data_IF_650776642457
#
_entry.id   IF_650776642457
#
_cell.length_a   1.000
_cell.length_b   1.000
_cell.length_c   1.000
_cell.angle_alpha   90.00
_cell.angle_beta   90.00
_cell.angle_gamma   90.00
#
_symmetry.space_group_name_H-M   'P 1'
#
loop_
_entity.id
_entity.type
_entity.pdbx_description
1 polymer ?
#
# COMPACT_ATOMS: atom_id res chain seq x y z
N UNK A 1 -0.64 -7.04 -31.13
CA UNK A 1 -1.56 -5.86 -31.02
C UNK A 1 -0.62 -5.21 -30.24
N UNK A 2 0.22 -3.67 -31.04
CA UNK A 2 1.19 -2.86 -30.35
C UNK A 2 0.54 -2.42 -29.06
N UNK A 3 1.24 -2.27 -28.01
CA UNK A 3 0.27 -1.81 -26.60
C UNK A 3 -0.38 -0.25 -26.30
N UNK A 4 -1.54 -0.02 -25.98
CA UNK A 4 -1.70 1.42 -25.60
C UNK A 4 -0.70 2.52 -25.36
N UNK A 5 0.25 3.50 -26.39
CA UNK A 5 1.57 4.04 -25.80
C UNK A 5 0.61 4.79 -23.94
N UNK A 6 -0.37 5.15 -23.94
CA UNK A 6 -1.08 5.91 -22.85
C UNK A 6 -0.81 4.36 -21.65
N UNK A 7 -0.26 3.65 -21.76
CA UNK A 7 -0.51 2.65 -20.58
C UNK A 7 0.95 1.73 -21.13
N UNK A 8 1.92 2.07 -21.66
CA UNK A 8 2.90 1.45 -21.60
C UNK A 8 4.01 2.07 -20.76
N UNK A 9 4.30 1.02 -19.85
CA UNK A 9 5.33 1.29 -19.07
C UNK A 9 6.93 0.67 -18.88
N UNK A 10 6.78 -0.27 -20.24
CA UNK A 10 7.99 -0.60 -20.74
C UNK A 10 9.55 0.45 -20.44
N UNK A 11 10.85 -0.21 -19.80
CA UNK A 11 11.77 0.04 -19.56
C UNK A 11 12.31 1.13 -18.41
N UNK A 12 10.51 1.52 -17.86
CA UNK A 12 10.77 2.31 -17.04
C UNK A 12 10.74 1.45 -15.22
N UNK A 13 11.37 1.92 -14.66
CA UNK A 13 11.92 1.64 -12.60
C UNK A 13 10.48 1.64 -11.57
N UNK A 14 10.31 0.60 -10.85
CA UNK A 14 9.84 0.57 -10.18
C UNK A 14 9.96 0.09 -8.61
N UNK A 15 9.54 0.93 -7.77
CA UNK A 15 9.95 0.47 -5.73
C UNK A 15 8.67 0.03 -5.70
N UNK A 16 8.83 -1.29 -5.09
CA UNK A 16 7.67 -1.84 -4.52
C UNK A 16 7.88 -1.86 -2.80
N UNK A 17 7.26 -1.55 -2.01
CA UNK A 17 7.61 -1.65 -0.55
C UNK A 17 6.52 -2.63 0.11
N UNK A 18 7.02 -3.38 1.09
CA UNK A 18 6.10 -4.93 1.34
C UNK A 18 6.02 -5.98 -0.10
N UNK A 19 6.81 -5.88 -0.99
CA UNK A 19 6.53 -6.83 -2.26
C UNK A 19 6.57 -8.32 -1.93
N UNK A 20 7.07 -8.96 -0.60
CA UNK A 20 6.41 -10.13 -0.36
C UNK A 20 5.18 -10.77 -0.32
N UNK A 21 4.61 -9.92 0.38
CA UNK A 21 3.47 -9.86 0.77
C UNK A 21 2.17 -9.69 -0.12
N UNK A 22 1.20 -10.29 0.22
CA UNK A 22 -0.24 -10.96 -0.64
C UNK A 22 -0.24 -9.48 -1.45
N UNK A 23 -0.23 -8.35 -1.70
CA UNK A 23 -0.89 -7.24 -2.80
C UNK A 23 0.94 -7.18 -3.37
N UNK A 24 1.87 -6.58 -2.53
CA UNK A 24 2.86 -6.31 -3.07
C UNK A 24 3.43 -7.22 -3.90
N UNK A 25 3.58 -8.61 -3.84
CA UNK A 25 4.09 -9.62 -4.65
C UNK A 25 2.91 -9.19 -6.01
N UNK A 26 2.08 -9.35 -5.95
CA UNK A 26 0.95 -9.05 -7.22
C UNK A 26 1.48 -8.00 -8.12
N UNK A 27 1.66 -6.53 -7.19
CA UNK A 27 1.84 -5.30 -7.89
C UNK A 27 3.21 -5.72 -8.94
N UNK A 28 4.15 -5.92 -8.35
CA UNK A 28 5.62 -6.47 -8.32
C UNK A 28 5.95 -7.50 -9.66
N UNK A 29 5.44 -8.60 -9.71
CA UNK A 29 5.03 -9.51 -10.83
C UNK A 29 4.29 -8.33 -11.91
N UNK A 30 3.18 -7.86 -11.65
CA UNK A 30 2.08 -7.23 -12.81
C UNK A 30 3.42 -6.29 -13.31
N UNK A 31 3.47 -5.45 -12.54
CA UNK A 31 4.34 -4.70 -13.65
C UNK A 31 5.56 -5.34 -14.01
N UNK A 32 6.11 -6.24 -13.83
CA UNK A 32 7.47 -6.93 -14.46
C UNK A 32 6.67 -7.34 -15.81
N UNK A 33 5.62 -7.93 -15.74
CA UNK A 33 4.86 -8.46 -16.90
C UNK A 33 4.40 -7.07 -17.81
N UNK A 34 4.84 -6.13 -17.74
CA UNK A 34 4.59 -4.75 -18.25
C UNK A 34 5.67 -3.97 -18.70
N UNK A 35 7.05 -4.93 -18.21
CA UNK A 35 8.18 -4.26 -18.94
C UNK A 35 8.83 -3.04 -18.62
N UNK A 36 8.56 -2.85 -17.35
CA UNK A 36 9.25 -2.52 -15.99
C UNK A 36 10.10 -3.18 -14.96
N UNK A 37 11.37 -2.65 -15.03
CA UNK A 37 12.40 -3.38 -14.04
C UNK A 37 11.76 -3.07 -12.41
N UNK A 38 11.89 -3.85 -12.09
CA UNK A 38 11.14 -3.77 -10.43
C UNK A 38 12.16 -4.11 -9.38
N UNK A 39 12.17 -3.05 -8.36
CA UNK A 39 13.06 -3.35 -7.04
C UNK A 39 11.74 -3.60 -5.59
N UNK A 40 11.73 -5.04 -5.46
CA UNK A 40 10.88 -5.24 -4.21
C UNK A 40 11.17 -5.07 -3.38
N UNK A 41 11.19 -4.27 -2.32
CA UNK A 41 11.80 -3.99 -0.98
C UNK A 41 10.98 -4.58 0.31
N UNK A 42 11.34 -5.53 1.05
CA UNK A 42 10.56 -6.35 2.27
C UNK A 42 12.03 -6.35 3.35
N UNK A 43 11.38 -6.93 4.74
CA UNK A 43 12.47 -7.07 5.77
C UNK A 43 13.03 -8.34 5.33
N UNK A 44 12.28 -9.31 4.96
CA UNK A 44 12.36 -10.46 4.36
C UNK A 44 12.62 -10.67 3.25
N UNK A 45 13.26 -10.81 2.53
CA UNK A 45 13.65 -11.15 1.06
C UNK A 45 13.20 -12.77 0.82
N UNK A 46 11.79 -12.54 0.33
CA UNK A 46 11.28 -14.01 -0.35
C UNK A 46 11.61 -14.41 -1.72
N UNK A 47 11.69 -15.28 -2.10
CA UNK A 47 11.92 -15.30 -4.00
C UNK A 47 11.31 -14.76 -4.22
N UNK A 48 11.81 -13.75 -5.32
CA UNK A 48 11.09 -12.49 -5.98
C UNK A 48 10.57 -13.57 -7.44
N UNK A 49 9.87 -12.99 -8.50
CA UNK A 49 9.73 -13.41 -9.80
C UNK A 49 10.92 -13.14 -10.69
N UNK A 50 10.92 -13.93 -11.73
CA UNK A 50 12.70 -13.81 -12.49
C UNK A 50 12.76 -12.08 -13.06
N UNK A 51 11.96 -11.62 -12.94
CA UNK A 51 12.07 -10.55 -13.48
C UNK A 51 11.56 -9.12 -12.38
N UNK A 52 11.91 -9.57 -11.17
CA UNK A 52 11.87 -8.52 -10.06
C UNK A 52 13.24 -9.05 -8.87
N UNK A 53 13.64 -8.26 -8.63
CA UNK A 53 15.04 -7.97 -8.02
C UNK A 53 14.23 -8.06 -6.18
N UNK A 54 14.54 -8.36 -5.82
CA UNK A 54 14.45 -8.53 -4.08
C UNK A 54 15.26 -8.05 -3.71
N UNK A 55 15.35 -6.96 -2.20
CA UNK A 55 16.31 -6.35 -1.64
C UNK A 55 15.53 -5.88 0.16
N UNK A 56 16.36 -6.53 0.85
CA UNK A 56 16.51 -6.34 2.06
C UNK A 56 15.95 -5.20 2.66
N UNK A 57 15.37 -4.42 3.41
CA UNK A 57 14.74 -2.90 3.48
C UNK A 57 13.74 -2.81 4.39
N UNK A 58 14.19 -2.77 5.60
CA UNK A 58 13.30 -2.33 6.57
C UNK A 58 12.78 -0.88 6.26
N UNK A 59 11.96 -0.54 5.78
CA UNK A 59 11.39 0.63 5.64
C UNK A 59 11.14 1.94 6.86
N UNK A 60 11.38 1.51 7.61
CA UNK A 60 11.24 2.66 9.19
C UNK A 60 12.71 2.60 9.35
N UNK A 61 14.04 2.08 8.53
CA UNK A 61 15.55 2.73 8.27
C UNK A 61 15.30 3.53 7.81
N UNK A 62 15.99 4.63 7.28
CA UNK A 62 16.32 5.62 6.44
C UNK A 62 17.39 5.33 5.23
N UNK A 63 18.73 4.61 6.10
CA UNK A 63 19.71 4.19 5.98
C UNK A 63 19.67 2.99 4.68
N UNK A 64 19.24 2.41 5.35
CA UNK A 64 18.58 0.82 4.46
C UNK A 64 17.99 1.76 3.10
N UNK A 65 16.78 2.35 3.04
CA UNK A 65 16.35 2.81 2.13
C UNK A 65 17.41 3.54 0.87
N UNK A 66 18.10 4.25 1.38
CA UNK A 66 19.48 5.44 0.68
C UNK A 66 19.88 4.31 -0.09
N UNK A 67 20.23 3.21 0.61
CA UNK A 67 21.62 2.55 0.18
C UNK A 67 21.10 1.56 -0.99
N UNK A 68 19.62 1.32 -0.73
CA UNK A 68 19.00 0.68 -1.71
C UNK A 68 18.47 1.24 -3.06
N UNK A 69 18.34 2.50 -2.91
CA UNK A 69 17.92 3.57 -4.03
C UNK A 69 19.60 3.81 -4.71
N UNK A 70 20.49 3.69 -4.01
CA UNK A 70 22.03 4.37 -4.71
C UNK A 70 22.15 2.74 -5.35
N UNK A 71 21.64 1.81 -5.14
CA UNK A 71 22.15 0.26 -5.81
C UNK A 71 20.94 0.56 -6.98
N UNK A 72 19.81 0.89 -7.09
CA UNK A 72 19.03 0.71 -8.12
C UNK A 72 19.18 2.36 -8.82
N UNK A 73 19.55 3.04 -8.35
CA UNK A 73 19.97 4.00 -9.48
C UNK A 73 21.32 4.01 -10.54
N UNK A 74 22.49 3.29 -9.67
CA UNK A 74 23.44 2.90 -10.30
C UNK A 74 22.99 2.00 -11.64
N UNK A 75 22.52 0.80 -11.33
CA UNK A 75 21.80 -0.15 -12.42
C UNK A 75 20.93 0.19 -13.19
N UNK A 76 19.98 1.21 -12.80
CA UNK A 76 18.48 1.37 -13.43
C UNK A 76 17.94 2.43 -13.93
N UNK A 77 19.17 3.55 -12.79
CA UNK A 77 18.42 4.93 -13.14
C UNK A 77 17.42 5.34 -12.22
N UNK A 78 17.20 6.26 -11.97
CA UNK A 78 16.08 6.64 -10.96
C UNK A 78 14.61 6.23 -11.52
N UNK A 79 14.21 5.62 -10.16
CA UNK A 79 12.75 5.29 -10.34
C UNK A 79 11.80 6.47 -11.04
N UNK A 80 10.58 5.78 -11.70
CA UNK A 80 9.62 5.99 -12.19
C UNK A 80 8.27 6.00 -11.12
N UNK A 81 8.22 4.83 -10.65
CA UNK A 81 6.92 4.80 -9.88
C UNK A 81 7.73 4.57 -8.33
N UNK A 82 7.04 5.00 -6.85
CA UNK A 82 6.88 4.37 -6.24
C UNK A 82 5.90 3.62 -5.53
N UNK A 83 5.38 2.87 -5.43
CA UNK A 83 4.56 2.22 -4.65
C UNK A 83 4.35 1.81 -3.17
N UNK A 84 4.58 2.65 -2.07
CA UNK A 84 3.92 2.31 -0.86
C UNK A 84 3.27 1.35 0.03
N UNK A 85 3.25 0.43 -0.40
CA UNK A 85 2.65 -0.40 -0.01
C UNK A 85 3.01 -1.75 1.36
N UNK A 86 4.24 -1.46 1.82
CA UNK A 86 4.37 -1.94 3.11
C UNK A 86 3.54 -1.42 4.27
N UNK A 87 3.16 -2.34 5.14
CA UNK A 87 1.89 -1.89 6.24
C UNK A 87 1.97 -2.99 7.16
N UNK A 88 1.67 -2.67 8.41
CA UNK A 88 1.01 -3.94 9.30
C UNK A 88 -0.60 -3.45 9.56
N UNK A 89 -1.23 -4.47 9.84
CA UNK A 89 -2.64 -4.54 10.41
C UNK A 89 -2.31 -4.28 12.25
N UNK A 90 -1.81 -5.70 12.48
CA UNK A 90 -1.48 -5.39 13.46
C UNK A 90 0.08 -5.75 13.47
N UNK A 91 1.05 -5.73 14.58
CA UNK A 91 2.23 -6.53 15.15
C UNK A 91 2.15 -8.09 15.33
N UNK A 92 2.91 -8.56 14.51
CA UNK A 92 3.12 -10.39 14.81
C UNK A 92 2.74 -10.88 16.37
N UNK A 93 3.83 -10.53 16.96
CA UNK A 93 3.95 -10.78 18.87
C UNK A 93 2.75 -9.58 19.09
N UNK A 94 2.13 -8.71 18.86
CA UNK A 94 0.90 -8.57 19.39
C UNK A 94 0.27 -8.52 20.62
N UNK A 95 0.53 -8.48 22.05
CA UNK A 95 -0.31 -8.88 22.89
C UNK A 95 -1.94 -8.86 22.96
N UNK A 96 -2.90 -9.74 23.68
CA UNK A 96 -4.27 -9.98 23.77
C UNK A 96 -4.94 -8.95 23.86
N UNK A 97 -4.31 -7.71 24.83
CA UNK A 97 -4.82 -6.14 24.61
C UNK A 97 -5.04 -5.70 23.63
N UNK A 98 -4.34 -5.92 22.71
CA UNK A 98 -4.52 -5.48 21.27
C UNK A 98 -6.00 -5.30 20.85
N UNK A 99 -6.53 -5.93 20.76
CA UNK A 99 -8.12 -6.45 20.31
C UNK A 99 -9.04 -6.60 21.37
N UNK A 100 -8.51 -6.11 22.41
CA UNK A 100 -9.49 -5.63 23.77
C UNK A 100 -10.54 -3.78 23.50
N UNK A 101 -10.60 -3.58 24.73
CA UNK A 101 -11.61 -2.33 24.51
C UNK A 101 -10.22 -1.35 24.65
N UNK A 102 -10.65 0.09 23.76
CA UNK A 102 -9.42 0.80 23.24
C UNK A 102 -8.89 1.51 24.48
N UNK A 103 -9.69 1.50 25.58
CA UNK A 103 -9.10 2.51 27.05
C UNK A 103 -8.12 1.78 27.39
N UNK A 104 -7.98 -0.07 26.98
CA UNK A 104 -6.58 -0.63 27.09
C UNK A 104 -5.39 -0.88 25.67
N UNK A 105 -5.95 -0.62 24.91
CA UNK A 105 -4.92 -0.78 23.89
C UNK A 105 -3.56 -0.49 23.84
N UNK A 106 -2.73 -1.21 23.87
CA UNK A 106 -1.53 -0.96 23.99
C UNK A 106 -0.38 0.30 23.18
N UNK A 107 0.41 1.05 23.77
CA UNK A 107 0.92 2.08 23.31
C UNK A 107 2.33 1.68 22.24
N UNK A 108 2.85 0.24 22.47
CA UNK A 108 3.52 -0.48 21.50
C UNK A 108 3.22 -0.35 20.59
N UNK A 109 1.89 -1.09 20.35
CA UNK A 109 1.70 -1.87 19.21
C UNK A 109 1.05 -0.64 18.18
N UNK A 110 0.44 0.35 19.13
CA UNK A 110 0.47 1.75 18.40
C UNK A 110 1.50 2.35 17.58
N UNK A 111 2.31 2.30 18.01
CA UNK A 111 3.56 3.37 17.60
C UNK A 111 4.45 2.10 16.37
N UNK A 112 4.21 1.04 17.20
CA UNK A 112 4.91 -0.27 15.51
C UNK A 112 4.23 0.26 14.60
N UNK A 113 2.75 -0.13 14.71
CA UNK A 113 1.63 0.30 13.50
C UNK A 113 2.15 1.68 12.70
N UNK A 114 1.94 2.52 13.36
CA UNK A 114 2.65 4.17 12.67
C UNK A 114 3.96 4.21 12.63
N UNK A 115 4.92 3.53 12.89
CA UNK A 115 6.23 3.76 12.40
C UNK A 115 6.42 3.24 11.20
N UNK A 116 5.78 2.23 10.87
CA UNK A 116 5.78 0.90 9.37
C UNK A 116 4.83 1.58 8.21
N UNK A 117 3.69 1.77 8.64
CA UNK A 117 2.71 2.46 8.04
C UNK A 117 2.69 3.87 7.66
N UNK A 118 3.24 4.81 8.18
CA UNK A 118 3.39 6.26 8.03
C UNK A 118 4.52 6.52 8.24
N UNK A 119 5.31 6.04 9.38
CA UNK A 119 6.80 6.94 9.19
C UNK A 119 7.55 6.23 7.63
N UNK A 120 7.42 5.01 7.65
CA UNK A 120 8.00 4.10 6.76
C UNK A 120 7.69 4.61 5.49
N UNK A 121 6.18 4.85 5.39
CA UNK A 121 5.91 5.96 3.66
C UNK A 121 6.38 7.15 3.81
N UNK A 122 6.79 7.68 4.69
CA UNK A 122 6.97 9.07 5.04
C UNK A 122 8.51 8.47 4.38
N UNK A 123 9.50 8.03 5.04
CA UNK A 123 11.07 7.96 4.72
C UNK A 123 11.34 7.78 3.11
N UNK A 124 10.00 6.72 2.65
CA UNK A 124 10.38 6.38 1.26
C UNK A 124 10.29 7.40 0.40
N UNK A 125 8.43 8.34 0.69
CA UNK A 125 8.89 9.44 0.04
C UNK A 125 9.91 10.45 -0.28
N UNK A 126 10.30 10.69 1.05
CA UNK A 126 11.51 11.97 1.01
C UNK A 126 12.82 11.01 0.66
N UNK A 127 12.49 10.13 0.77
CA UNK A 127 14.42 9.39 -0.46
C UNK A 127 14.13 9.12 -1.49
N UNK A 128 13.52 8.22 -2.33
CA UNK A 128 12.96 7.68 -3.67
C UNK A 128 12.41 8.81 -4.34
N UNK A 129 11.18 9.81 -3.83
CA UNK A 129 9.86 10.44 -4.26
C UNK A 129 11.21 11.99 -4.07
N UNK A 130 11.92 12.04 -2.96
CA UNK A 130 12.95 12.92 -3.53
C UNK A 130 13.80 12.82 -4.75
N UNK A 131 14.39 11.95 -5.06
CA UNK A 131 15.15 11.25 -6.41
C UNK A 131 14.46 11.85 -7.74
N UNK A 132 12.92 11.19 -7.44
CA UNK A 132 12.45 11.46 -8.59
C UNK A 132 12.11 13.19 -8.71
N UNK A 133 11.61 13.78 -7.88
CA UNK A 133 11.63 15.16 -7.96
C UNK A 133 13.13 15.68 -8.60
N UNK A 134 14.37 15.28 -8.13
CA UNK A 134 15.58 16.17 -8.63
C UNK A 134 15.43 15.58 -10.55
N UNK A 135 14.68 14.22 -10.76
CA UNK A 135 14.80 13.77 -11.99
C UNK A 135 13.61 14.66 -13.01
N UNK A 136 12.34 15.21 -12.17
CA UNK A 136 11.31 15.99 -13.04
C UNK A 136 10.40 15.38 -13.42
N UNK A 137 10.53 13.99 -13.00
CA UNK A 137 9.75 13.23 -13.17
C UNK A 137 9.25 11.42 -11.55
N UNK A 138 7.79 11.55 -11.97
CA UNK A 138 7.50 10.41 -11.25
C UNK A 138 6.07 10.02 -10.84
N UNK A 139 5.82 9.11 -10.19
CA UNK A 139 4.50 8.53 -9.93
C UNK A 139 4.85 7.94 -8.49
N UNK A 140 4.10 7.96 -7.52
CA UNK A 140 3.75 7.44 -6.21
C UNK A 140 2.86 7.78 -5.40
N UNK A 141 2.35 6.03 -5.19
CA UNK A 141 1.01 5.54 -5.08
C UNK A 141 1.29 4.99 -3.70
N UNK A 142 0.35 5.81 -2.36
CA UNK A 142 0.73 5.07 -1.72
C UNK A 142 -1.08 4.25 -1.29
N UNK A 143 -0.43 3.32 -0.40
CA UNK A 143 -1.65 2.29 -0.19
C UNK A 143 -2.63 2.75 1.21
N UNK A 144 -3.79 2.85 0.83
CA UNK A 144 -4.63 3.08 2.29
C UNK A 144 -5.83 2.01 2.18
N UNK A 145 -6.40 2.15 2.58
CA UNK A 145 -7.96 0.82 2.89
C UNK A 145 -9.12 1.92 3.46
N UNK A 146 -10.08 1.40 3.41
CA UNK A 146 -11.70 1.69 3.48
C UNK A 146 -11.32 2.82 4.77
N UNK A 147 -10.58 1.63 5.55
CA UNK A 147 -10.36 2.00 6.95
C UNK A 147 -9.93 3.17 7.19
N UNK A 148 -8.83 3.85 6.54
CA UNK A 148 -8.03 5.12 6.27
C UNK A 148 -9.53 6.70 6.08
N UNK A 149 -10.68 5.62 5.26
CA UNK A 149 -11.60 6.62 5.05
C UNK A 149 -13.19 6.67 5.96
N UNK A 150 -13.16 5.18 6.45
CA UNK A 150 -14.27 4.74 7.17
C UNK A 150 -13.94 4.63 8.21
N UNK A 151 -14.42 4.35 9.54
CA UNK A 151 -14.31 3.58 10.43
C UNK A 151 -14.81 1.86 10.22
N UNK A 152 -13.99 1.35 11.28
CA UNK A 152 -14.16 -0.12 11.02
C UNK A 152 -15.26 -0.52 11.73
N UNK A 153 -16.56 -1.36 10.74
CA UNK A 153 -17.53 -2.38 11.50
C UNK A 153 -17.30 -3.09 12.25
N UNK A 154 -18.04 -2.60 13.77
CA UNK A 154 -17.20 -3.97 14.98
C UNK A 154 -17.94 -4.98 14.86
N UNK A 155 -18.62 -4.87 14.28
CA UNK A 155 -19.97 -5.91 13.48
C UNK A 155 -19.37 -7.45 12.94
N UNK A 156 -18.72 -6.83 12.12
CA UNK A 156 -18.30 -7.88 11.15
C UNK A 156 -17.77 -9.47 11.92
N UNK A 157 -17.26 -8.79 13.30
CA UNK A 157 -16.90 -9.42 14.41
C UNK A 157 -17.38 -10.04 15.38
N UNK A 158 -19.05 -9.68 15.04
CA UNK A 158 -20.02 -10.33 16.12
C UNK A 158 -19.72 -11.83 16.27
N UNK A 159 -19.39 -12.69 15.41
CA UNK A 159 -19.04 -13.94 15.18
C UNK A 159 -18.00 -14.62 16.93
N UNK A 160 -17.16 -13.72 17.05
CA UNK A 160 -16.25 -13.87 17.40
C UNK A 160 -16.80 -13.52 18.82
N UNK A 161 -17.15 -12.59 19.31
CA UNK A 161 -17.81 -12.35 20.81
C UNK A 161 -19.06 -13.83 20.62
N UNK A 162 -19.90 -13.74 20.30
CA UNK A 162 -20.45 -15.09 20.41
C UNK A 162 -20.44 -16.14 20.59
N UNK A 163 -18.80 -16.70 20.46
CA UNK A 163 -18.19 -17.32 20.79
C UNK A 163 -17.39 -17.39 22.47
N UNK A 164 -17.59 -16.11 22.95
CA UNK A 164 -17.26 -15.54 24.33
C UNK A 164 -15.75 -15.03 23.78
N UNK A 165 -15.22 -14.67 22.17
CA UNK A 165 -13.86 -13.98 22.42
C UNK A 165 -14.07 -12.28 22.34
N UNK A 166 -13.11 -12.07 23.37
CA UNK A 166 -12.83 -10.56 23.12
C UNK A 166 -12.32 -10.05 21.83
N UNK A 167 -12.89 -9.17 20.89
CA UNK A 167 -12.50 -8.92 19.75
C UNK A 167 -13.38 -7.40 19.24
N UNK A 168 -12.15 -6.72 19.42
CA UNK A 168 -12.28 -5.17 18.49
C UNK A 168 -11.34 -4.66 17.38
N UNK A 169 -11.09 -3.80 15.95
CA UNK A 169 -10.92 -4.18 15.28
C UNK A 169 -9.53 -2.86 16.00
N UNK A 170 -8.68 -3.57 15.96
CA UNK A 170 -7.44 -2.22 16.13
C UNK A 170 -7.60 -0.87 16.13
N UNK A 171 -7.44 0.03 16.37
CA UNK A 171 -7.44 1.65 16.30
C UNK A 171 -6.30 1.84 15.36
N UNK A 172 -4.76 1.39 15.64
CA UNK A 172 -3.45 1.98 15.01
C UNK A 172 -3.87 1.61 13.64
N UNK A 173 -3.91 0.80 12.71
CA UNK A 173 -4.49 0.83 11.57
C UNK A 173 -4.88 1.35 10.80
N UNK A 174 -6.43 1.72 11.14
CA UNK A 174 -7.17 2.82 11.01
C UNK A 174 -6.49 4.48 11.21
N UNK A 175 -6.30 4.96 11.57
CA UNK A 175 -5.13 5.92 12.10
C UNK A 175 -4.31 6.17 11.23
N UNK A 176 -3.34 5.14 11.20
CA UNK A 176 -2.40 4.99 9.77
C UNK A 176 -2.82 5.11 8.58
N UNK A 177 -3.60 4.57 8.31
CA UNK A 177 -4.22 4.61 7.02
C UNK A 177 -4.84 5.74 6.78
N UNK A 178 -5.42 6.30 7.75
CA UNK A 178 -6.24 8.05 7.28
C UNK A 178 -5.05 9.01 7.27
N UNK A 179 -3.52 8.54 7.97
CA UNK A 179 -2.34 9.70 8.00
C UNK A 179 -2.30 9.99 6.39
N UNK A 180 -2.05 8.68 5.84
CA UNK A 180 -1.44 8.01 4.46
C UNK A 180 -2.24 9.15 3.68
N UNK A 181 -3.67 9.46 3.58
CA UNK A 181 -4.61 10.52 2.60
C UNK A 181 -3.77 11.70 2.47
N UNK A 182 -3.70 12.41 3.81
CA UNK A 182 -2.86 13.45 4.16
C UNK A 182 -1.63 13.82 3.55
N UNK A 183 -1.10 12.74 3.88
CA UNK A 183 0.63 12.56 3.21
C UNK A 183 0.47 12.79 1.61
N UNK A 184 -0.29 12.31 1.31
CA UNK A 184 -0.49 12.14 -0.39
C UNK A 184 -1.15 13.63 -0.56
N UNK A 185 -1.91 14.72 -0.19
CA UNK A 185 -2.43 15.78 -0.76
C UNK A 185 -0.92 16.53 -0.18
N UNK A 186 -0.47 16.31 0.54
CA UNK A 186 0.70 17.39 1.11
C UNK A 186 1.95 17.40 -0.03
N UNK A 187 2.34 16.12 -0.46
CA UNK A 187 3.07 15.94 -1.49
C UNK A 187 2.91 16.44 -2.58
N UNK A 188 1.88 15.92 -3.22
CA UNK A 188 0.84 16.34 -4.38
C UNK A 188 1.39 17.76 -4.79
N UNK A 189 1.08 18.62 -4.02
CA UNK A 189 1.07 19.76 -3.97
C UNK A 189 2.35 20.27 -3.95
N UNK A 190 3.09 20.07 -3.04
CA UNK A 190 4.20 19.95 -2.42
C UNK A 190 5.69 19.77 -4.20
N UNK A 191 5.47 18.30 -5.09
CA UNK A 191 5.95 18.56 -5.56
C UNK A 191 5.62 18.24 -7.22
N UNK A 192 3.93 19.26 -7.29
CA UNK A 192 3.64 19.19 -8.50
C UNK A 192 4.30 19.81 -9.85
N UNK A 193 5.17 21.14 -9.40
CA UNK A 193 6.40 22.09 -10.42
C UNK A 193 6.95 21.19 -10.32
N UNK A 194 7.99 20.09 -9.46
CA UNK A 194 8.65 18.86 -9.97
C UNK A 194 8.25 17.93 -11.09
N UNK A 195 7.32 17.65 -11.32
CA UNK A 195 6.76 16.89 -12.31
C UNK A 195 6.40 15.53 -11.56
N UNK A 196 6.24 15.35 -10.17
CA UNK A 196 5.76 14.40 -9.68
C UNK A 196 4.85 14.24 -9.26
N UNK A 197 3.75 12.90 -9.30
CA UNK A 197 2.83 12.79 -9.06
C UNK A 197 2.47 12.04 -7.71
N UNK A 198 1.72 12.32 -6.87
CA UNK A 198 1.20 11.34 -5.90
C UNK A 198 -0.39 11.37 -5.78
N UNK A 199 -0.31 10.18 -5.56
CA UNK A 199 -1.74 9.86 -5.30
C UNK A 199 -2.42 8.50 -4.29
N UNK A 200 -3.39 8.35 -3.81
CA UNK A 200 -3.88 7.37 -2.94
C UNK A 200 -3.94 6.24 -3.86
N UNK A 201 -4.16 4.89 -3.14
CA UNK A 201 -4.52 4.09 -3.30
C UNK A 201 -5.56 3.26 -2.39
N UNK A 202 -6.68 3.40 -2.71
CA UNK A 202 -7.89 3.32 -1.34
C UNK A 202 -8.29 1.59 -1.62
N UNK A 203 -8.09 0.67 -0.94
CA UNK A 203 -8.63 -0.55 -1.12
C UNK A 203 -9.63 -1.71 0.05
N UNK A 204 -10.75 -2.06 -0.56
CA UNK A 204 -11.59 -2.69 0.79
C UNK A 204 -10.57 -4.02 0.95
N UNK A 205 -11.72 -4.86 2.17
CA UNK A 205 -10.71 -6.06 2.54
C UNK A 205 -10.38 -7.00 1.31
N UNK A 206 -9.10 -6.95 1.13
CA UNK A 206 -8.66 -8.41 -0.16
C UNK A 206 -8.86 -9.64 0.68
N UNK A 207 -9.16 -10.64 0.08
CA UNK A 207 -9.93 -11.91 0.41
C UNK A 207 -8.39 -12.85 0.51
N UNK A 208 -8.09 -13.35 1.93
CA UNK A 208 -6.83 -14.22 2.56
C UNK A 208 -7.70 -14.92 3.45
N UNK A 209 -8.21 -16.22 2.77
CA UNK A 209 -8.61 -17.54 4.07
C UNK A 209 -9.10 -16.96 5.25
N UNK A 210 -9.56 -16.09 5.39
CA UNK A 210 -10.67 -15.18 6.08
C UNK A 210 -11.56 -16.27 6.40
N UNK A 211 -12.45 -16.46 8.28
CA UNK A 211 -13.26 -17.18 8.34
C UNK A 211 -14.52 -17.16 8.04
N UNK A 212 -15.49 -18.47 7.23
CA UNK A 212 -16.45 -17.99 6.61
C UNK A 212 -17.35 -16.67 7.45
N UNK A 213 -17.91 -16.91 8.52
CA UNK A 213 -18.29 -15.84 9.34
C UNK A 213 -18.31 -14.48 9.18
N UNK A 214 -17.16 -14.34 8.68
CA UNK A 214 -16.98 -12.71 8.30
C UNK A 214 -16.83 -12.52 7.11
N UNK A 215 -16.54 -13.51 6.11
CA UNK A 215 -16.69 -13.44 4.85
C UNK A 215 -18.11 -12.74 4.48
N UNK A 216 -19.09 -13.84 4.77
CA UNK A 216 -20.85 -13.65 4.78
C UNK A 216 -20.75 -12.41 5.25
N UNK A 217 -20.35 -11.71 6.53
CA UNK A 217 -20.98 -10.23 7.08
C UNK A 217 -20.11 -9.37 6.39
N UNK A 218 -19.07 -9.57 6.12
CA UNK A 218 -18.13 -8.79 5.14
C UNK A 218 -18.97 -8.68 3.77
N UNK A 219 -19.29 -9.64 2.80
CA UNK A 219 -20.12 -9.61 1.49
C UNK A 219 -21.05 -9.12 1.45
N UNK A 220 -22.52 -9.00 2.48
CA UNK A 220 -23.74 -8.81 2.70
C UNK A 220 -23.29 -7.06 2.93
N UNK A 221 -22.59 -6.43 3.18
CA UNK A 221 -22.12 -4.90 2.80
C UNK A 221 -21.17 -4.63 1.62
N UNK A 222 -20.71 -5.32 0.71
CA UNK A 222 -20.07 -4.70 -0.31
C UNK A 222 -20.94 -5.04 -1.73
N UNK A 223 -21.33 -3.79 -1.97
CA UNK A 223 -22.63 -3.82 -3.23
C UNK A 223 -22.07 -4.66 -4.62
N UNK A 224 -20.79 -5.41 -4.87
CA UNK A 224 -20.46 -6.24 -5.41
C UNK A 224 -20.48 -7.55 -4.90
N UNK A 225 -20.93 -7.76 -3.55
CA UNK A 225 -21.36 -8.82 -3.30
C UNK A 225 -20.13 -10.10 -2.69
N UNK A 226 -19.09 -9.38 -2.33
CA UNK A 226 -17.73 -10.44 -2.24
C UNK A 226 -16.58 -9.15 -1.32
N UNK A 227 -15.58 -9.87 -1.03
CA UNK A 227 -14.64 -9.41 -1.21
C UNK A 227 -13.64 -8.89 -2.46
N UNK A 228 -12.54 -8.61 -2.35
CA UNK A 228 -11.63 -7.74 -3.37
C UNK A 228 -10.22 -9.01 -3.62
N UNK A 229 -10.19 -9.45 -5.04
CA UNK A 229 -9.37 -10.18 -5.53
C UNK A 229 -7.84 -9.86 -5.42
N UNK A 230 -6.69 -9.71 -4.69
CA UNK A 230 -5.67 -8.96 -4.96
C UNK A 230 -5.09 -8.75 -6.65
N UNK A 231 -5.56 -9.47 -7.67
CA UNK A 231 -5.15 -8.95 -9.11
C UNK A 231 -6.14 -7.98 -9.47
N UNK A 232 -7.22 -7.54 -8.49
CA UNK A 232 -8.07 -6.81 -9.46
C UNK A 232 -7.77 -5.41 -8.93
N UNK A 233 -6.39 -5.09 -7.96
CA UNK A 233 -6.09 -3.92 -7.49
C UNK A 233 -4.96 -3.24 -8.40
N UNK A 234 -4.47 -4.33 -8.82
CA UNK A 234 -3.37 -4.19 -10.44
C UNK A 234 -3.62 -3.05 -11.13
N UNK A 235 -4.85 -3.21 -12.02
CA UNK A 235 -5.32 -2.31 -12.84
C UNK A 235 -5.12 -0.53 -12.46
N UNK A 236 -5.68 -0.16 -11.12
CA UNK A 236 -5.55 0.76 -10.97
C UNK A 236 -3.81 1.47 -10.55
N UNK A 237 -3.04 0.35 -10.09
CA UNK A 237 -1.59 0.77 -10.20
C UNK A 237 -1.05 1.07 -11.19
N UNK A 238 -1.74 0.36 -12.42
CA UNK A 238 -1.12 0.43 -13.37
C UNK A 238 -1.62 1.98 -14.33
N UNK A 239 -3.15 2.21 -14.11
CA UNK A 239 -3.34 3.49 -14.24
C UNK A 239 -2.26 5.04 -13.70
N UNK A 240 -2.09 4.61 -12.51
CA UNK A 240 -1.86 5.62 -11.83
C UNK A 240 -0.33 5.31 -12.33
N UNK A 241 0.73 4.32 -11.89
CA UNK A 241 1.79 4.13 -12.84
C UNK A 241 2.21 4.91 -14.22
N UNK A 242 1.33 5.32 -14.87
CA UNK A 242 1.28 5.69 -16.89
C UNK A 242 0.88 6.67 -16.93
N UNK A 243 1.00 7.10 -18.01
CA UNK A 243 0.71 8.55 -18.65
C UNK A 243 -0.97 8.42 -18.72
N UNK A 244 -1.36 7.37 -18.82
CA UNK A 244 -2.85 7.53 -18.89
C UNK A 244 -3.70 8.40 -17.62
N UNK A 245 -2.62 8.46 -16.50
CA UNK A 245 -2.71 9.43 -15.18
C UNK A 245 -1.75 10.82 -15.22
N UNK A 246 -1.37 11.31 -16.25
CA UNK A 246 -0.36 12.51 -16.34
C UNK A 246 -1.02 13.64 -15.89
N UNK A 247 -2.54 13.58 -15.63
CA UNK A 247 -3.18 14.94 -14.57
C UNK A 247 -4.05 14.36 -13.60
N UNK A 248 -3.32 13.58 -13.35
CA UNK A 248 -4.01 12.84 -11.67
C UNK A 248 -2.70 13.38 -10.81
N UNK A 249 -3.14 13.77 -9.70
CA UNK A 249 -2.71 14.05 -8.41
C UNK A 249 -3.40 14.66 -7.06
N UNK A 250 -2.99 14.02 -6.02
CA UNK A 250 -3.38 14.55 -5.01
C UNK A 250 -4.89 13.80 -4.58
N UNK A 251 -5.14 12.96 -5.73
CA UNK A 251 -6.74 12.22 -5.76
C UNK A 251 -6.37 10.67 -5.03
N UNK A 252 -7.55 10.42 -4.60
CA UNK A 252 -7.40 9.07 -3.65
C UNK A 252 -8.50 8.01 -4.98
N UNK A 253 -8.23 7.06 -5.52
CA UNK A 253 -8.76 6.33 -6.34
C UNK A 253 -9.13 5.32 -5.44
N UNK A 254 -10.67 5.04 -5.34
CA UNK A 254 -11.09 3.63 -4.32
C UNK A 254 -11.58 2.61 -5.05
N UNK A 255 -11.13 1.39 -4.89
CA UNK A 255 -11.13 -0.09 -5.23
C UNK A 255 -11.74 -0.44 -3.94
N UNK A 256 -13.17 -0.70 -3.82
CA UNK A 256 -13.52 -0.78 -2.61
C UNK A 256 -15.46 -1.78 -3.16
N UNK A 257 -15.43 -2.24 -4.33
CA UNK A 257 -16.33 -2.94 -4.49
C UNK A 257 -17.83 -2.40 -4.46
N UNK A 258 -17.98 -0.75 -3.91
CA UNK A 258 -18.86 0.26 -3.94
C UNK A 258 -19.28 0.38 -2.26
N UNK A 259 -18.04 -0.51 -1.25
CA UNK A 259 -18.45 -0.09 0.76
C UNK A 259 -18.61 0.96 0.61
N UNK A 260 -18.29 2.21 0.08
CA UNK A 260 -18.15 3.18 0.36
C UNK A 260 -18.82 3.68 -0.40
N UNK A 261 -20.09 3.97 -1.04
CA UNK A 261 -20.62 4.38 -1.68
C UNK A 261 -22.31 4.64 -1.50
N UNK A 262 -22.53 4.21 -0.35
CA UNK A 262 -23.72 4.62 0.71
C UNK A 262 -23.13 4.08 2.42
#
# INVERSE_FOLDING_TARGET
MTPDPLFDLSGRVAVVTGGTGQLGAVYAAGLAERGMRVASLDIASGEAPEDVRAYDCDVTDRGAIEQVLRQIEAEWGTPHLLVNNAGLDSPPDAPVEEVGPFETYPEASFDAVLDVNVKGAFLCCQVVGGAMARAGRGSIVNVSSIYGLLSPVQDLYAFRRERGETFVKPVAYSVSKSAVLNLTRYLATYWASAGVRVNTLTLAGVSNNQPREFLEAYSARVPMGRMLEAGEALGAVVFLASDASSYVTGSNVVVDGGWSAW
#
